data_IF_512903303447
#
_entry.id   IF_512903303447
#
_cell.length_a   1.000
_cell.length_b   1.000
_cell.length_c   1.000
_cell.angle_alpha   90.00
_cell.angle_beta   90.00
_cell.angle_gamma   90.00
#
_symmetry.space_group_name_H-M   'P 1'
#
loop_
_entity.id
_entity.type
_entity.pdbx_description
1 polymer ?
#
# COMPACT_ATOMS: atom_id res chain seq x y z
N UNK A 1 1.53 20.07 -1.55
CA UNK A 1 1.51 19.42 -2.73
C UNK A 1 0.71 20.14 -4.09
N UNK A 2 1.85 20.15 -5.38
CA UNK A 2 1.17 21.08 -6.09
C UNK A 2 -0.20 20.77 -7.09
N UNK A 3 -0.95 19.98 -6.54
CA UNK A 3 -1.64 19.91 -6.99
C UNK A 3 -2.79 19.32 -5.76
N UNK A 4 -4.06 20.09 -5.86
CA UNK A 4 -4.90 20.29 -4.24
C UNK A 4 -5.62 18.70 -3.93
N UNK A 5 -4.83 17.84 -3.89
CA UNK A 5 -5.13 16.63 -3.57
C UNK A 5 -5.27 16.10 -1.88
N UNK A 6 -6.95 15.93 -2.10
CA UNK A 6 -6.88 15.60 -0.51
C UNK A 6 -6.10 14.33 0.21
N UNK A 7 -5.44 15.09 1.37
CA UNK A 7 -4.33 13.91 2.07
C UNK A 7 -4.86 13.74 3.58
N UNK A 8 -4.67 12.05 4.21
CA UNK A 8 -4.94 12.19 5.51
C UNK A 8 -3.82 11.26 5.77
N UNK A 9 -2.86 12.09 6.58
CA UNK A 9 -1.38 11.00 6.69
C UNK A 9 -2.36 10.02 7.88
N UNK A 10 -1.77 8.60 8.15
CA UNK A 10 -1.73 7.62 9.65
C UNK A 10 -0.51 7.80 10.01
N UNK A 11 -0.85 8.05 11.55
CA UNK A 11 0.23 7.58 12.14
C UNK A 11 0.33 6.49 12.94
N UNK A 12 0.94 5.42 12.34
CA UNK A 12 1.12 4.08 13.02
C UNK A 12 1.45 3.91 14.29
N UNK A 13 2.31 4.63 14.97
CA UNK A 13 2.85 4.45 16.10
C UNK A 13 4.56 3.35 15.86
N UNK A 14 4.21 2.19 16.64
CA UNK A 14 4.81 1.28 16.35
C UNK A 14 4.92 -0.02 15.55
N UNK A 15 3.44 0.60 15.32
CA UNK A 15 3.19 -0.52 14.61
C UNK A 15 3.78 -0.61 12.87
N UNK A 16 3.87 -2.01 12.34
CA UNK A 16 4.26 -2.16 10.86
C UNK A 16 3.05 -2.12 9.54
N UNK A 17 1.90 -2.17 10.01
CA UNK A 17 0.82 -2.03 8.89
C UNK A 17 -0.19 -1.31 9.61
N UNK A 18 -1.06 -1.03 8.49
CA UNK A 18 -2.26 -0.01 8.26
C UNK A 18 -3.11 -1.09 9.04
N UNK A 19 -4.40 -1.19 9.49
CA UNK A 19 -5.40 -1.92 9.74
C UNK A 19 -6.75 -1.14 9.20
N UNK A 20 -7.68 -2.15 9.21
CA UNK A 20 -9.02 -1.15 8.77
C UNK A 20 -9.58 -0.65 9.39
N UNK A 21 -9.49 -0.24 10.93
CA UNK A 21 -9.90 0.32 11.57
C UNK A 21 -9.39 2.00 11.17
N UNK A 22 -8.01 1.85 11.53
CA UNK A 22 -7.30 3.01 10.89
C UNK A 22 -7.81 3.79 9.60
N UNK A 23 -8.16 2.98 8.45
CA UNK A 23 -8.37 3.57 7.50
C UNK A 23 -9.94 4.28 7.80
N UNK A 24 -11.00 3.39 8.52
CA UNK A 24 -12.48 3.81 8.48
C UNK A 24 -12.09 5.36 9.48
N UNK A 25 -11.00 5.16 10.30
CA UNK A 25 -11.29 6.93 10.66
C UNK A 25 -10.30 7.91 9.88
N UNK A 26 -9.68 7.74 9.15
CA UNK A 26 -8.93 8.50 8.23
C UNK A 26 -10.35 8.96 7.05
N UNK A 27 -10.56 7.67 7.11
CA UNK A 27 -12.12 8.14 5.66
C UNK A 27 -12.99 8.90 6.12
N UNK A 28 -13.43 9.37 7.70
CA UNK A 28 -14.20 10.15 8.35
C UNK A 28 -13.77 11.90 7.69
N UNK A 29 -12.30 11.90 7.20
CA UNK A 29 -11.65 13.36 7.59
C UNK A 29 -12.13 13.14 5.87
N UNK A 30 -11.98 12.65 4.92
CA UNK A 30 -12.08 12.97 3.47
C UNK A 30 -13.39 13.21 2.80
N UNK A 31 -13.78 13.89 1.91
CA UNK A 31 -14.45 14.00 1.03
C UNK A 31 -15.04 13.16 -0.01
N UNK A 32 -15.38 12.09 0.60
CA UNK A 32 -15.49 10.59 -0.46
C UNK A 32 -16.53 10.42 -1.13
N UNK A 33 -17.23 11.44 -1.02
CA UNK A 33 -18.87 11.52 -1.72
C UNK A 33 -18.13 12.31 -3.36
N UNK A 34 -17.28 13.09 -3.38
CA UNK A 34 -16.24 13.54 -4.39
C UNK A 34 -14.85 13.05 -4.94
N UNK A 35 -14.87 12.00 -4.04
CA UNK A 35 -13.44 10.86 -4.97
C UNK A 35 -13.72 10.11 -5.79
N UNK A 36 -13.54 9.54 -6.83
CA UNK A 36 -13.49 8.33 -8.02
C UNK A 36 -12.35 7.26 -7.35
N UNK A 37 -11.46 7.82 -7.00
CA UNK A 37 -10.35 6.89 -5.88
C UNK A 37 -10.25 7.31 -5.04
N UNK A 38 -9.75 5.93 -4.02
CA UNK A 38 -9.09 6.41 -2.86
C UNK A 38 -7.73 5.36 -2.96
N UNK A 39 -6.57 6.29 -2.72
CA UNK A 39 -5.16 5.31 -2.66
C UNK A 39 -4.94 5.52 -0.99
N UNK A 40 -4.33 3.97 -0.82
CA UNK A 40 -4.30 3.98 0.58
C UNK A 40 -2.33 3.45 0.60
N UNK A 41 -2.07 3.94 1.12
CA UNK A 41 0.02 3.64 0.80
C UNK A 41 0.19 2.99 2.67
N UNK A 42 0.75 1.75 2.37
CA UNK A 42 0.49 1.01 3.74
C UNK A 42 1.50 1.26 4.08
N UNK A 43 2.48 0.88 5.09
CA UNK A 43 4.06 0.79 5.51
C UNK A 43 4.37 -0.23 4.97
N UNK A 44 5.91 0.78 4.66
CA UNK A 44 6.77 -0.24 3.92
C UNK A 44 7.31 -1.49 4.39
N UNK A 45 6.64 -2.45 4.19
CA UNK A 45 6.79 -3.83 5.36
C UNK A 45 6.25 -5.12 4.20
N UNK A 46 6.66 -6.10 3.70
CA UNK A 46 6.44 -7.40 2.93
C UNK A 46 5.99 -8.26 3.92
N UNK A 47 6.08 -8.18 5.21
CA UNK A 47 5.31 -9.18 5.98
C UNK A 47 3.91 -8.92 6.92
N UNK A 48 4.27 -7.62 7.63
CA UNK A 48 3.01 -7.46 8.37
C UNK A 48 1.97 -7.04 7.22
N UNK A 49 1.78 -6.16 6.33
CA UNK A 49 0.60 -5.49 5.61
C UNK A 49 -0.27 -7.25 4.84
N UNK A 50 0.28 -8.41 4.80
CA UNK A 50 -0.30 -9.23 3.87
C UNK A 50 -1.31 -9.65 4.58
N UNK A 51 -1.41 -9.65 5.95
CA UNK A 51 -2.44 -10.47 6.83
C UNK A 51 -3.27 -9.88 7.35
N UNK A 52 -3.07 -8.34 6.77
CA UNK A 52 -4.76 -7.57 6.80
C UNK A 52 -5.03 -7.12 5.68
N UNK A 53 -6.22 -7.05 5.39
CA UNK A 53 -7.75 -6.86 4.89
C UNK A 53 -8.02 -4.83 5.32
N UNK A 54 -8.09 -4.35 4.36
CA UNK A 54 -8.25 -2.98 5.14
C UNK A 54 -9.82 -2.74 4.57
N UNK A 55 -10.18 -3.36 3.83
CA UNK A 55 -11.47 -3.10 2.40
C UNK A 55 -11.03 -2.74 1.44
N UNK A 56 -9.94 -2.62 1.18
CA UNK A 56 -9.57 -2.06 -0.49
C UNK A 56 -10.17 -2.92 -1.26
N UNK A 57 -10.44 -2.55 -2.50
CA UNK A 57 -11.44 -2.94 -3.77
C UNK A 57 -10.06 -3.70 -4.50
N UNK A 58 -8.66 -3.04 -4.30
CA UNK A 58 -7.35 -3.77 -5.17
C UNK A 58 -6.06 -3.53 -4.53
N UNK A 59 -5.36 -5.13 -4.16
CA UNK A 59 -3.84 -4.67 -3.85
C UNK A 59 -2.86 -4.52 -4.98
N UNK A 60 -1.92 -3.33 -4.83
CA UNK A 60 -0.94 -3.55 -5.51
C UNK A 60 0.17 -3.82 -4.66
N UNK A 61 1.24 -4.69 -4.54
CA UNK A 61 2.73 -5.06 -4.55
C UNK A 61 3.57 -4.20 -5.29
N UNK A 62 4.59 -3.26 -4.74
CA UNK A 62 5.27 -2.55 -5.55
C UNK A 62 7.09 -3.38 -5.01
N UNK A 63 7.36 -3.84 -6.16
CA UNK A 63 9.06 -4.50 -6.26
C UNK A 63 9.90 -3.71 -6.84
N UNK A 64 10.46 -2.93 -6.22
CA UNK A 64 12.09 -2.27 -6.87
C UNK A 64 13.00 -3.31 -7.54
N UNK A 65 13.29 -3.10 -8.75
CA UNK A 65 14.56 -3.89 -9.12
C UNK A 65 16.17 -3.70 -8.48
N UNK A 66 15.90 -2.54 -7.61
CA UNK A 66 17.04 -2.70 -6.41
C UNK A 66 16.91 -3.36 -5.18
N UNK A 67 15.71 -3.91 -5.21
CA UNK A 67 15.13 -4.54 -3.98
C UNK A 67 15.49 -6.37 -4.25
N UNK A 68 16.12 -6.61 -5.09
CA UNK A 68 16.26 -7.75 -6.30
C UNK A 68 15.51 -9.10 -6.14
N UNK A 69 15.39 -9.98 -7.39
CA UNK A 69 13.97 -10.53 -7.89
C UNK A 69 13.71 -11.59 -7.26
N UNK A 70 14.73 -11.69 -6.01
CA UNK A 70 14.01 -13.40 -5.13
C UNK A 70 12.83 -12.89 -4.32
N UNK A 71 12.53 -11.33 -3.99
CA UNK A 71 11.50 -11.17 -3.06
C UNK A 71 10.40 -11.99 -2.96
N UNK A 72 9.48 -12.13 -4.34
CA UNK A 72 8.24 -12.69 -4.35
C UNK A 72 8.20 -14.26 -4.00
N UNK A 73 9.58 -14.89 -3.98
CA UNK A 73 10.12 -16.55 -3.46
C UNK A 73 10.17 -16.20 -1.80
N UNK A 74 10.81 -15.00 -1.51
CA UNK A 74 10.72 -15.07 -0.11
C UNK A 74 9.86 -14.02 0.69
N UNK A 75 8.51 -14.02 -0.09
CA UNK A 75 7.88 -13.64 0.81
C UNK A 75 6.17 -13.58 0.24
N UNK A 76 6.10 -15.01 0.00
CA UNK A 76 4.82 -15.51 -0.78
C UNK A 76 3.73 -14.81 -0.14
N UNK A 77 3.46 -14.54 1.23
CA UNK A 77 2.00 -14.04 1.43
C UNK A 77 2.06 -12.73 0.72
N UNK A 78 2.86 -11.72 0.80
CA UNK A 78 2.41 -10.59 0.27
C UNK A 78 2.28 -10.24 -0.78
N UNK A 79 3.43 -11.44 -1.93
CA UNK A 79 2.84 -11.27 -3.46
C UNK A 79 1.73 -12.07 -3.64
N UNK A 80 1.26 -13.00 -2.90
CA UNK A 80 0.02 -13.99 -3.28
C UNK A 80 -0.87 -13.28 -2.86
N UNK A 81 -1.31 -12.07 -1.98
CA UNK A 81 -2.22 -11.40 -0.94
C UNK A 81 -2.49 -10.46 -2.78
N UNK A 82 -1.78 -9.67 -3.37
CA UNK A 82 -1.96 -8.78 -4.06
C UNK A 82 -2.44 -9.02 -5.71
N UNK A 83 -3.50 -8.57 -6.57
CA UNK A 83 -3.94 -8.37 -7.32
C UNK A 83 -2.81 -8.20 -8.33
N UNK A 84 -1.88 -7.28 -8.49
CA UNK A 84 -1.48 -6.47 -8.91
C UNK A 84 0.36 -6.50 -8.52
N UNK A 85 1.27 -6.94 -9.00
CA UNK A 85 2.74 -7.10 -8.38
C UNK A 85 3.11 -6.31 -10.12
N UNK A 86 3.60 -4.64 -9.68
CA UNK A 86 4.45 -3.51 -10.28
C UNK A 86 5.71 -3.67 -9.72
N UNK A 87 6.05 -3.95 -10.69
CA UNK A 87 8.07 -3.83 -11.01
C UNK A 87 8.63 -2.68 -11.52
N UNK A 88 9.03 -1.50 -10.19
CA UNK A 88 9.29 -0.30 -10.36
C UNK A 88 10.59 -0.12 -10.56
N UNK A 89 11.00 0.96 -10.87
CA UNK A 89 12.77 1.75 -11.29
C UNK A 89 13.38 0.89 -12.16
N UNK A 90 12.52 0.05 -12.79
CA UNK A 90 13.04 -0.39 -14.65
C UNK A 90 14.11 0.53 -15.31
N UNK A 91 14.24 1.41 -15.11
CA UNK A 91 15.32 2.48 -15.43
C UNK A 91 16.57 2.18 -15.05
N UNK A 92 16.52 1.51 -13.80
CA UNK A 92 17.88 1.24 -13.08
C UNK A 92 17.99 -0.64 -13.23
N UNK A 93 17.31 -0.72 -13.80
CA UNK A 93 17.75 -2.20 -14.62
C UNK A 93 18.67 -2.68 -15.62
N UNK A 94 19.78 -2.90 -16.01
CA UNK A 94 20.79 -3.13 -16.78
C UNK A 94 20.13 -4.34 -17.86
#
# INVERSE_FOLDING_TARGET
SRADIPVVQITTGTMCHLDARMIAEAMKKMPLNDLDVLIIENVGNLVCPASYDLGEGMRVVLLSVTEGEDKPLKYPPMFHSADVALVTKSDLAD
#
